data_IF_528150293211
#
_entry.id   IF_528150293211
#
_cell.length_a   1.000
_cell.length_b   1.000
_cell.length_c   1.000
_cell.angle_alpha   90.00
_cell.angle_beta   90.00
_cell.angle_gamma   90.00
#
_symmetry.space_group_name_H-M   'P 1'
#
loop_
_entity.id
_entity.type
_entity.pdbx_description
1 polymer ?
#
# COMPACT_ATOMS: atom_id res chain seq x y z
N UNK A 1 23.24 -39.94 -41.04
CA UNK A 1 23.72 -40.99 -40.16
C UNK A 1 25.39 -41.11 -40.74
N UNK A 2 25.76 -40.72 -39.86
CA UNK A 2 27.68 -40.98 -40.49
C UNK A 2 28.30 -42.29 -38.98
N UNK A 3 28.38 -43.45 -39.97
CA UNK A 3 28.81 -44.63 -38.95
C UNK A 3 30.53 -43.87 -38.64
N UNK A 4 30.87 -44.26 -37.25
CA UNK A 4 32.33 -43.65 -37.24
C UNK A 4 32.67 -44.96 -36.65
N UNK A 5 34.53 -44.61 -36.75
CA UNK A 5 35.15 -45.34 -38.10
C UNK A 5 35.07 -46.77 -36.31
N UNK A 6 35.13 -47.73 -36.46
CA UNK A 6 35.31 -49.00 -35.31
C UNK A 6 36.44 -49.25 -35.08
N UNK A 7 37.66 -49.12 -36.14
CA UNK A 7 39.00 -49.12 -35.76
C UNK A 7 39.40 -48.19 -34.88
N UNK A 8 38.80 -46.94 -34.21
CA UNK A 8 39.31 -46.10 -32.41
C UNK A 8 39.69 -46.66 -32.04
N UNK A 9 40.66 -46.66 -31.11
CA UNK A 9 41.26 -47.22 -29.94
C UNK A 9 41.06 -46.74 -28.44
N UNK A 10 40.03 -45.33 -28.64
CA UNK A 10 39.48 -44.72 -27.68
C UNK A 10 38.09 -45.61 -27.86
N UNK A 11 37.83 -46.48 -28.67
CA UNK A 11 36.38 -47.33 -28.07
C UNK A 11 37.00 -48.78 -27.96
N UNK A 12 38.23 -49.55 -28.45
CA UNK A 12 38.94 -50.42 -28.44
C UNK A 12 39.81 -51.03 -27.12
N UNK A 13 40.56 -49.89 -26.13
CA UNK A 13 40.75 -50.05 -24.80
C UNK A 13 39.69 -50.68 -23.90
N UNK A 14 40.17 -51.60 -23.29
CA UNK A 14 39.49 -51.84 -22.25
C UNK A 14 39.77 -50.99 -20.62
N UNK A 15 40.85 -50.35 -20.90
CA UNK A 15 41.60 -49.69 -19.22
C UNK A 15 40.84 -48.33 -19.27
N UNK A 16 39.46 -47.98 -18.56
CA UNK A 16 38.80 -47.48 -18.49
C UNK A 16 38.95 -46.60 -16.84
N UNK A 17 40.25 -46.26 -17.02
CA UNK A 17 40.84 -46.05 -15.70
C UNK A 17 40.18 -44.15 -15.42
N UNK A 18 38.71 -44.25 -15.06
CA UNK A 18 38.18 -42.90 -14.98
C UNK A 18 38.66 -41.74 -13.70
N UNK A 19 39.85 -41.29 -13.65
CA UNK A 19 40.42 -40.60 -12.97
C UNK A 19 40.09 -39.10 -12.87
N UNK A 20 38.70 -39.06 -12.24
CA UNK A 20 38.17 -37.09 -11.75
C UNK A 20 38.76 -36.44 -11.69
N UNK A 21 39.53 -35.54 -12.03
CA UNK A 21 40.20 -34.14 -11.97
C UNK A 21 39.18 -33.81 -10.59
N UNK A 22 39.99 -32.98 -9.44
CA UNK A 22 39.01 -32.78 -8.44
C UNK A 22 39.34 -30.93 -8.93
N UNK A 23 37.57 -30.50 -9.37
CA UNK A 23 37.41 -29.25 -9.64
C UNK A 23 37.39 -28.17 -8.75
N UNK A 24 37.96 -27.18 -9.53
CA UNK A 24 38.13 -25.79 -8.43
C UNK A 24 37.46 -25.36 -7.30
N UNK A 25 35.62 -26.08 -7.88
CA UNK A 25 34.81 -25.31 -7.54
C UNK A 25 34.72 -25.56 -5.28
N UNK A 26 35.54 -26.73 -5.16
CA UNK A 26 35.60 -26.96 -3.52
C UNK A 26 36.52 -25.83 -2.95
N UNK A 27 37.37 -24.69 -3.50
CA UNK A 27 37.58 -23.77 -3.00
C UNK A 27 36.62 -22.70 -2.19
N UNK A 28 36.59 -22.65 -0.61
CA UNK A 28 35.36 -21.75 -0.40
C UNK A 28 36.51 -20.46 -0.75
N UNK A 29 35.76 -19.54 -0.91
CA UNK A 29 36.46 -18.01 -0.91
C UNK A 29 37.01 -17.55 0.12
N UNK A 30 38.24 -17.58 0.56
CA UNK A 30 38.81 -16.89 1.41
C UNK A 30 38.10 -15.31 1.24
N UNK A 31 37.94 -14.76 1.63
CA UNK A 31 36.62 -13.82 1.88
C UNK A 31 37.68 -11.94 1.39
N UNK A 32 37.25 -11.37 -0.04
CA UNK A 32 38.01 -10.72 -0.21
C UNK A 32 38.61 -9.32 1.07
N UNK A 33 39.42 -8.97 0.96
CA UNK A 33 39.73 -7.93 1.74
C UNK A 33 39.47 -6.41 1.15
N UNK A 34 37.95 -6.30 0.14
CA UNK A 34 37.81 -5.10 0.33
C UNK A 34 36.30 -5.11 0.19
N UNK A 35 36.06 -6.31 1.56
CA UNK A 35 34.50 -6.27 1.60
C UNK A 35 33.64 -5.15 2.91
N UNK A 36 34.80 -4.50 3.11
CA UNK A 36 34.90 -2.86 4.06
C UNK A 36 34.80 -2.02 3.03
N UNK A 37 34.81 -2.34 1.77
CA UNK A 37 35.05 -0.72 1.20
C UNK A 37 33.29 -0.60 1.04
N UNK A 38 32.85 0.36 1.56
CA UNK A 38 31.44 0.82 1.31
C UNK A 38 31.85 2.16 0.19
N UNK A 39 31.33 1.23 -1.34
CA UNK A 39 31.06 2.48 -2.61
C UNK A 39 29.77 3.45 -2.06
N UNK A 40 31.17 4.27 -1.29
CA UNK A 40 30.34 6.04 -1.14
C UNK A 40 29.57 5.89 -2.62
N UNK A 41 27.99 6.00 -2.34
CA UNK A 41 27.04 5.79 -3.76
C UNK A 41 27.24 7.05 -4.40
N UNK A 42 27.60 6.76 -5.75
CA UNK A 42 28.52 7.99 -6.83
C UNK A 42 26.95 8.61 -6.87
N UNK A 43 27.68 9.92 -6.89
CA UNK A 43 26.56 10.61 -7.21
C UNK A 43 25.95 10.34 -8.81
N UNK A 44 24.32 10.16 -9.03
CA UNK A 44 23.69 9.88 -9.49
C UNK A 44 23.47 10.57 -10.83
N UNK A 45 24.07 9.88 -12.12
CA UNK A 45 24.40 10.92 -12.70
C UNK A 45 23.41 11.91 -13.58
N UNK A 46 23.67 12.90 -14.32
CA UNK A 46 22.25 13.64 -14.55
C UNK A 46 21.65 12.85 -15.46
N UNK A 47 22.24 12.17 -16.35
CA UNK A 47 21.58 10.59 -17.06
C UNK A 47 20.80 9.58 -16.47
N UNK A 48 21.04 8.72 -15.47
CA UNK A 48 20.61 8.62 -14.34
C UNK A 48 19.49 8.91 -13.79
N UNK A 49 19.22 10.06 -13.20
CA UNK A 49 18.38 10.77 -12.72
C UNK A 49 17.27 11.35 -13.46
N UNK A 50 17.82 12.03 -14.49
CA UNK A 50 16.64 12.24 -16.15
C UNK A 50 15.76 10.70 -16.95
N UNK A 51 16.23 9.52 -16.36
CA UNK A 51 16.09 7.99 -16.55
C UNK A 51 15.16 7.95 -15.16
N UNK A 52 15.71 8.00 -13.83
CA UNK A 52 15.03 7.52 -13.03
C UNK A 52 13.57 8.98 -13.11
N UNK A 53 13.72 10.02 -13.61
CA UNK A 53 12.24 10.89 -13.41
C UNK A 53 11.47 10.74 -14.48
N UNK A 54 12.24 10.20 -15.73
CA UNK A 54 11.15 9.69 -17.01
C UNK A 54 10.47 8.46 -16.56
N UNK A 55 11.10 7.04 -15.47
CA UNK A 55 10.66 6.33 -15.26
C UNK A 55 9.22 6.62 -13.93
N UNK A 56 9.75 7.39 -13.23
CA UNK A 56 8.33 7.73 -12.22
C UNK A 56 7.49 8.00 -12.71
N UNK A 57 7.78 9.24 -13.89
CA UNK A 57 6.29 10.26 -14.51
C UNK A 57 5.79 8.69 -15.42
N UNK A 58 5.84 8.04 -16.17
CA UNK A 58 5.62 6.97 -16.56
C UNK A 58 4.79 6.04 -15.75
N UNK A 59 5.61 5.74 -14.44
CA UNK A 59 4.93 4.75 -13.51
C UNK A 59 3.61 6.10 -12.93
N UNK A 60 3.80 7.15 -12.35
CA UNK A 60 2.49 8.31 -12.09
C UNK A 60 2.09 7.93 -13.21
N UNK A 61 2.03 8.37 -14.50
CA UNK A 61 0.80 8.03 -15.63
C UNK A 61 0.27 6.73 -15.40
N UNK A 62 0.70 5.81 -15.77
CA UNK A 62 0.37 4.28 -15.77
C UNK A 62 -0.53 3.87 -14.54
N UNK A 63 -0.12 4.55 -13.28
CA UNK A 63 -1.24 4.73 -12.07
C UNK A 63 -2.55 5.88 -12.43
N UNK A 64 -2.09 6.70 -12.52
CA UNK A 64 -3.31 7.60 -12.93
C UNK A 64 -3.96 7.32 -14.35
N UNK A 65 -3.61 6.94 -15.65
CA UNK A 65 -4.59 5.67 -15.97
C UNK A 65 -5.66 4.53 -15.62
N UNK A 66 -4.95 3.92 -14.88
CA UNK A 66 -5.52 2.58 -13.56
C UNK A 66 -6.67 3.45 -13.18
N UNK A 67 -6.10 4.74 -12.37
CA UNK A 67 -7.57 5.48 -11.61
C UNK A 67 -8.53 5.71 -12.82
N UNK A 68 -8.23 6.07 -13.86
CA UNK A 68 -8.92 6.71 -14.63
C UNK A 68 -9.75 5.76 -15.48
N UNK A 69 -9.55 4.09 -15.52
CA UNK A 69 -9.85 3.76 -16.15
C UNK A 69 -11.01 2.62 -15.17
N UNK A 70 -10.75 2.98 -13.83
CA UNK A 70 -11.58 2.27 -12.58
C UNK A 70 -12.57 3.41 -12.34
N UNK A 71 -12.61 4.31 -12.54
CA UNK A 71 -13.45 5.87 -12.17
C UNK A 71 -13.40 6.66 -13.38
N UNK A 72 -14.16 6.02 -14.25
CA UNK A 72 -13.77 6.64 -15.93
C UNK A 72 -15.86 7.59 -16.16
N UNK A 73 -16.49 6.91 -15.10
CA UNK A 73 -17.96 7.89 -15.03
C UNK A 73 -18.03 7.67 -13.78
N UNK A 74 -17.83 9.37 -13.52
CA UNK A 74 -18.44 9.49 -11.99
C UNK A 74 -19.94 9.58 -11.76
N UNK A 75 -20.58 8.86 -11.23
CA UNK A 75 -21.96 8.85 -10.82
C UNK A 75 -22.82 9.91 -10.49
N UNK A 76 -22.33 10.95 -9.91
CA UNK A 76 -22.55 11.74 -8.82
C UNK A 76 -23.62 12.91 -9.99
N UNK A 77 -25.06 12.72 -8.79
CA UNK A 77 -26.00 13.81 -9.71
C UNK A 77 -25.12 15.11 -10.13
N UNK A 78 -24.07 15.83 -9.14
CA UNK A 78 -23.88 17.25 -10.11
C UNK A 78 -22.86 16.92 -11.33
N UNK A 79 -22.02 15.97 -11.22
CA UNK A 79 -21.88 15.58 -12.73
C UNK A 79 -22.54 15.10 -14.03
N UNK A 80 -23.54 14.42 -13.56
CA UNK A 80 -24.51 14.49 -14.41
C UNK A 80 -25.30 15.88 -14.53
N UNK A 81 -25.97 16.70 -14.02
CA UNK A 81 -26.01 18.32 -14.32
C UNK A 81 -25.24 19.17 -15.00
N UNK A 82 -24.26 18.99 -15.23
CA UNK A 82 -23.10 19.50 -15.37
C UNK A 82 -22.73 19.28 -17.09
N UNK A 83 -22.59 17.65 -16.89
CA UNK A 83 -22.88 16.72 -18.29
C UNK A 83 -24.13 17.40 -19.33
N UNK A 84 -25.31 17.18 -18.46
CA UNK A 84 -26.36 17.91 -19.55
C UNK A 84 -26.47 18.99 -19.83
N UNK A 85 -25.85 19.87 -18.79
CA UNK A 85 -25.75 21.59 -19.83
C UNK A 85 -24.37 21.50 -20.81
N UNK A 86 -23.47 20.86 -20.52
CA UNK A 86 -22.84 20.73 -21.39
C UNK A 86 -22.88 20.34 -22.97
N UNK A 87 -24.02 18.92 -22.70
CA UNK A 87 -24.67 18.69 -24.18
C UNK A 87 -25.32 19.54 -24.94
N UNK A 88 -26.43 20.55 -23.91
CA UNK A 88 -27.65 22.06 -24.21
C UNK A 88 -26.46 22.26 -25.15
N UNK A 89 -25.13 22.78 -24.01
CA UNK A 89 -24.01 24.11 -25.17
C UNK A 89 -23.68 23.53 -26.46
N UNK A 90 -23.59 22.53 -26.69
CA UNK A 90 -22.88 21.85 -28.19
C UNK A 90 -24.08 21.17 -28.91
N UNK A 91 -25.35 21.25 -28.37
CA UNK A 91 -26.53 20.72 -29.57
C UNK A 91 -26.93 22.48 -30.01
N UNK A 92 -26.87 23.63 -28.84
CA UNK A 92 -27.13 24.78 -29.65
C UNK A 92 -26.01 25.30 -30.62
N UNK A 93 -24.64 25.25 -29.91
CA UNK A 93 -23.49 25.16 -31.23
C UNK A 93 -23.64 24.96 -32.81
N UNK A 94 -24.24 23.21 -32.35
CA UNK A 94 -24.49 22.68 -33.98
C UNK A 94 -25.81 23.24 -34.62
N UNK A 95 -27.05 23.46 -33.47
CA UNK A 95 -27.68 24.57 -34.23
C UNK A 95 -27.60 25.65 -34.63
N UNK A 96 -26.87 26.30 -34.25
CA UNK A 96 -26.08 27.90 -34.68
C UNK A 96 -25.93 27.71 -36.12
N UNK A 97 -24.52 26.67 -35.66
CA UNK A 97 -24.00 26.11 -36.74
C UNK A 97 -24.74 25.36 -38.06
N UNK A 98 -25.89 24.60 -38.48
CA UNK A 98 -26.59 24.37 -39.16
C UNK A 98 -27.51 25.37 -39.65
N UNK A 99 -27.99 26.63 -38.36
CA UNK A 99 -28.44 27.66 -39.34
C UNK A 99 -27.95 28.56 -40.07
N UNK A 100 -26.78 28.89 -39.25
CA UNK A 100 -25.67 29.64 -40.41
C UNK A 100 -25.36 29.18 -41.56
N UNK A 101 -25.43 27.73 -41.75
CA UNK A 101 -25.20 27.48 -43.39
C UNK A 101 -27.04 27.37 -44.29
N UNK A 102 -27.92 27.43 -43.85
CA UNK A 102 -29.12 26.79 -44.00
C UNK A 102 -30.00 28.32 -44.50
N UNK A 103 -29.78 29.00 -43.26
CA UNK A 103 -30.31 29.97 -43.50
C UNK A 103 -30.02 31.14 -44.35
N UNK A 104 -28.39 30.77 -45.17
CA UNK A 104 -28.03 31.60 -45.90
C UNK A 104 -28.73 32.08 -47.16
N UNK A 105 -29.32 31.04 -47.60
CA UNK A 105 -30.75 31.86 -48.91
C UNK A 105 -32.16 32.71 -48.20
N UNK A 106 -32.12 33.28 -46.79
CA UNK A 106 -33.23 33.73 -46.61
C UNK A 106 -33.46 34.84 -44.93
N UNK A 107 -32.06 34.32 -44.72
CA UNK A 107 -31.24 35.63 -43.93
C UNK A 107 -29.97 36.38 -44.40
N UNK A 108 -30.24 38.29 -44.14
CA UNK A 108 -29.21 39.22 -44.23
C UNK A 108 -27.96 38.27 -44.03
N UNK A 109 -26.85 38.40 -44.95
CA UNK A 109 -25.23 38.00 -44.47
C UNK A 109 -24.83 38.15 -43.46
N UNK A 110 -25.19 39.47 -42.94
CA UNK A 110 -24.77 39.90 -41.37
C UNK A 110 -25.22 39.05 -40.52
N UNK A 111 -26.72 38.30 -40.39
CA UNK A 111 -27.40 37.73 -39.04
C UNK A 111 -26.22 35.86 -39.27
N UNK A 112 -25.94 35.67 -40.51
CA UNK A 112 -25.05 34.35 -40.91
C UNK A 112 -23.48 34.82 -40.39
N UNK A 113 -23.05 35.36 -40.12
CA UNK A 113 -22.07 36.05 -39.62
C UNK A 113 -21.92 36.05 -38.17
N UNK A 114 -23.42 36.27 -37.46
CA UNK A 114 -23.44 36.63 -36.19
C UNK A 114 -23.94 34.99 -35.72
N UNK A 115 -24.64 34.65 -36.45
CA UNK A 115 -25.15 33.18 -35.57
C UNK A 115 -24.04 32.26 -35.77
N UNK A 116 -22.76 32.53 -36.62
CA UNK A 116 -21.35 31.88 -36.44
C UNK A 116 -20.62 31.88 -35.38
N UNK A 117 -20.50 33.87 -35.56
CA UNK A 117 -19.94 34.12 -34.27
C UNK A 117 -20.81 33.64 -33.01
N UNK A 118 -21.86 33.52 -32.98
CA UNK A 118 -22.81 33.02 -31.48
C UNK A 118 -22.58 31.63 -31.41
N UNK A 119 -21.92 30.76 -32.43
CA UNK A 119 -22.00 28.95 -32.24
C UNK A 119 -20.46 29.03 -31.65
N UNK A 120 -19.43 29.63 -31.89
CA UNK A 120 -18.32 29.61 -31.51
C UNK A 120 -17.94 30.08 -29.97
N UNK A 121 -19.21 30.71 -29.60
CA UNK A 121 -19.08 31.13 -28.60
C UNK A 121 -19.64 30.05 -27.33
N UNK A 122 -20.22 29.47 -27.86
CA UNK A 122 -21.11 28.08 -26.86
C UNK A 122 -20.18 27.18 -27.01
N UNK A 123 -19.61 26.60 -28.19
CA UNK A 123 -18.22 26.07 -28.22
C UNK A 123 -17.04 26.36 -27.03
N UNK A 124 -16.80 27.77 -27.13
CA UNK A 124 -15.84 27.91 -26.24
C UNK A 124 -16.12 27.82 -24.99
N UNK A 125 -17.54 28.61 -24.60
CA UNK A 125 -18.06 28.42 -23.32
C UNK A 125 -18.16 26.91 -22.89
N UNK A 126 -18.66 25.51 -23.76
CA UNK A 126 -18.62 24.07 -23.46
C UNK A 126 -17.05 23.73 -22.96
N UNK A 127 -16.30 24.01 -23.89
CA UNK A 127 -14.73 23.43 -23.51
C UNK A 127 -14.59 24.22 -21.96
N UNK A 128 -14.61 25.35 -21.68
CA UNK A 128 -14.23 26.10 -20.62
C UNK A 128 -15.05 25.77 -19.43
N UNK A 129 -16.43 25.31 -19.45
CA UNK A 129 -17.36 24.20 -18.36
C UNK A 129 -16.29 22.60 -18.40
N UNK A 130 -16.08 22.25 -19.70
CA UNK A 130 -15.62 20.93 -19.18
C UNK A 130 -14.64 21.06 -18.64
N UNK A 131 -13.44 21.82 -19.01
CA UNK A 131 -11.96 21.85 -18.42
C UNK A 131 -11.67 22.80 -16.79
N UNK A 132 -12.57 23.58 -16.22
CA UNK A 132 -12.82 24.21 -15.13
C UNK A 132 -13.89 23.70 -14.43
N UNK A 133 -15.07 23.30 -15.00
CA UNK A 133 -16.22 22.17 -13.81
C UNK A 133 -16.36 20.60 -13.69
N UNK A 134 -16.36 20.32 -14.99
CA UNK A 134 -16.78 18.48 -15.14
C UNK A 134 -15.29 18.11 -15.10
N UNK A 135 -13.86 18.64 -14.90
CA UNK A 135 -12.62 18.05 -15.01
C UNK A 135 -12.60 18.59 -13.11
N UNK A 136 -12.67 19.04 -12.63
CA UNK A 136 -12.68 19.45 -11.19
C UNK A 136 -13.51 18.43 -10.90
N UNK A 137 -14.99 18.16 -10.83
CA UNK A 137 -15.61 17.13 -10.40
C UNK A 137 -15.16 15.79 -10.61
N UNK A 138 -14.63 15.52 -11.44
CA UNK A 138 -14.09 13.74 -12.34
C UNK A 138 -12.74 13.91 -11.16
N UNK A 139 -11.66 14.71 -11.29
CA UNK A 139 -10.59 13.99 -9.97
C UNK A 139 -10.90 14.31 -8.70
N UNK A 140 -12.28 14.76 -7.66
CA UNK A 140 -12.20 15.01 -6.92
C UNK A 140 -13.05 13.66 -6.38
N UNK A 141 -13.75 13.44 -7.32
CA UNK A 141 -14.57 12.20 -7.52
C UNK A 141 -13.27 10.73 -7.08
N UNK A 142 -12.52 10.83 -8.15
CA UNK A 142 -11.42 9.76 -8.22
C UNK A 142 -10.22 10.06 -7.01
N UNK A 143 -10.27 11.48 -6.21
CA UNK A 143 -9.72 11.22 -5.04
C UNK A 143 -10.15 10.75 -3.86
N UNK A 144 -11.94 10.88 -4.20
CA UNK A 144 -13.00 10.03 -2.62
C UNK A 144 -12.98 8.72 -2.97
N UNK A 145 -12.78 8.03 -4.11
CA UNK A 145 -12.82 6.74 -4.72
C UNK A 145 -11.06 6.44 -3.75
N UNK A 146 -9.94 6.54 -4.49
CA UNK A 146 -8.31 6.11 -4.09
C UNK A 146 -8.78 6.52 -2.53
N UNK A 147 -9.53 7.07 -1.77
CA UNK A 147 -9.65 6.97 -0.10
C UNK A 147 -10.16 6.32 -0.02
N UNK A 148 -11.47 5.97 -0.52
CA UNK A 148 -11.81 4.60 -0.25
C UNK A 148 -11.40 3.33 -0.19
N UNK A 149 -10.35 3.33 -1.39
CA UNK A 149 -9.26 2.74 -1.54
C UNK A 149 -8.45 2.51 -0.75
N UNK A 150 -7.89 3.24 0.15
CA UNK A 150 -7.03 3.10 0.86
C UNK A 150 -7.41 2.63 2.41
N UNK A 151 -8.81 3.48 2.75
CA UNK A 151 -9.19 2.56 3.74
C UNK A 151 -9.75 1.16 4.03
N UNK A 152 -10.28 0.63 2.62
CA UNK A 152 -10.58 -0.57 2.68
C UNK A 152 -9.04 -1.78 2.95
N UNK A 153 -7.88 -1.05 1.99
CA UNK A 153 -6.93 -1.74 1.91
C UNK A 153 -6.03 -2.14 3.41
N UNK A 154 -6.52 -0.86 4.18
CA UNK A 154 -5.64 -0.39 5.51
C UNK A 154 -6.48 -1.52 6.36
N UNK A 155 -7.68 -1.60 6.27
CA UNK A 155 -8.93 -2.68 7.17
C UNK A 155 -8.24 -3.77 6.96
N UNK A 156 -8.31 -4.11 5.65
CA UNK A 156 -7.90 -5.71 5.17
C UNK A 156 -7.00 -6.12 5.71
N UNK A 157 -5.79 -5.30 5.63
CA UNK A 157 -4.24 -5.65 6.04
C UNK A 157 -4.09 -6.05 7.70
N UNK A 158 -5.25 -4.94 8.15
CA UNK A 158 -5.77 -5.58 9.63
C UNK A 158 -6.02 -6.37 9.77
N UNK A 159 -7.42 -6.73 9.09
CA UNK A 159 -8.50 -8.20 9.03
C UNK A 159 -6.89 -9.54 8.71
N UNK A 160 -6.56 -9.36 7.60
CA UNK A 160 -5.18 -10.27 7.29
C UNK A 160 -4.41 -10.53 8.52
N UNK A 161 -3.68 -9.41 9.08
CA UNK A 161 -2.72 -10.18 10.37
C UNK A 161 -3.84 -10.46 11.88
N UNK A 162 -4.95 -10.14 11.82
CA UNK A 162 -5.33 -10.68 12.92
C UNK A 162 -6.07 -12.01 12.76
N UNK A 163 -6.71 -12.47 11.61
CA UNK A 163 -6.99 -13.89 10.88
C UNK A 163 -5.64 -14.77 11.29
N UNK A 164 -4.05 -14.06 10.29
CA UNK A 164 -3.17 -14.73 10.53
C UNK A 164 -2.78 -14.98 12.01
N UNK A 165 -2.66 -14.17 13.40
CA UNK A 165 -2.55 -14.30 14.56
C UNK A 165 -3.31 -14.85 15.40
N UNK A 166 -4.60 -15.45 14.68
CA UNK A 166 -5.70 -16.31 14.95
C UNK A 166 -5.45 -17.70 15.04
N UNK A 167 -5.33 -17.96 13.36
CA UNK A 167 -4.86 -19.00 13.06
C UNK A 167 -3.47 -19.60 13.51
N UNK A 168 -1.92 -19.02 13.84
CA UNK A 168 -1.36 -19.29 14.36
C UNK A 168 -1.27 -20.20 16.15
N UNK A 169 -2.29 -18.97 16.32
CA UNK A 169 -2.98 -19.18 17.56
C UNK A 169 -3.60 -20.53 17.84
N UNK A 170 -4.26 -21.29 17.15
CA UNK A 170 -5.32 -22.19 16.94
C UNK A 170 -3.96 -23.51 16.76
N UNK A 171 -3.09 -23.16 15.71
CA UNK A 171 -2.44 -23.84 15.52
C UNK A 171 -1.41 -24.60 16.52
N UNK A 172 -0.76 -23.51 17.52
CA UNK A 172 -0.03 -23.34 18.20
C UNK A 172 -0.45 -24.26 19.88
N UNK A 173 -1.59 -24.04 20.00
CA UNK A 173 -2.12 -24.44 21.58
C UNK A 173 -1.95 -26.07 21.80
N UNK A 174 -2.04 -26.51 20.90
CA UNK A 174 -2.20 -28.51 20.98
C UNK A 174 -1.18 -29.09 21.34
N UNK A 175 0.02 -28.12 21.81
CA UNK A 175 1.50 -29.37 21.87
C UNK A 175 2.16 -28.29 23.19
N UNK A 176 1.13 -27.98 24.16
CA UNK A 176 2.40 -28.25 25.68
C UNK A 176 1.69 -27.89 26.86
N UNK A 177 0.43 -28.37 26.82
CA UNK A 177 -0.41 -28.56 28.15
C UNK A 177 0.59 -29.86 28.79
N UNK A 178 0.92 -30.70 27.96
CA UNK A 178 1.29 -32.14 29.24
C UNK A 178 2.63 -31.75 30.35
N UNK A 179 3.23 -30.82 30.11
CA UNK A 179 4.92 -30.14 30.52
C UNK A 179 4.63 -29.98 31.89
N UNK A 180 4.28 -29.70 32.84
CA UNK A 180 3.83 -29.33 34.06
C UNK A 180 3.14 -30.35 34.67
N UNK A 181 2.94 -31.78 34.59
CA UNK A 181 2.25 -33.01 35.52
C UNK A 181 3.43 -33.66 35.67
N UNK A 182 4.66 -33.92 35.26
CA UNK A 182 5.63 -34.51 35.92
C UNK A 182 6.44 -34.14 37.14
N UNK A 183 6.32 -33.39 37.60
CA UNK A 183 7.02 -32.82 38.72
C UNK A 183 6.69 -32.62 39.95
N UNK A 184 5.43 -32.99 40.76
CA UNK A 184 5.21 -33.33 41.98
C UNK A 184 4.58 -35.03 42.21
N UNK A 185 5.31 -35.84 42.74
CA UNK A 185 5.19 -36.80 43.30
C UNK A 185 6.61 -37.36 43.89
N UNK A 186 6.22 -37.78 45.29
CA UNK A 186 7.66 -38.00 46.08
C UNK A 186 7.19 -36.96 47.41
N UNK A 187 7.10 -37.88 48.57
CA UNK A 187 7.08 -37.03 50.16
C UNK A 187 5.51 -36.76 50.21
N UNK A 188 5.32 -38.67 50.94
CA UNK A 188 4.12 -38.51 51.88
C UNK A 188 4.94 -37.38 53.22
N UNK A 189 4.57 -37.24 54.47
CA UNK A 189 3.42 -38.38 55.56
C UNK A 189 2.67 -37.02 56.10
N UNK A 190 1.72 -37.39 57.51
CA UNK A 190 1.05 -37.14 58.02
C UNK A 190 1.79 -35.76 58.58
N UNK A 191 0.75 -34.94 59.70
CA UNK A 191 -0.28 -34.74 60.32
C UNK A 191 -0.96 -33.43 60.27
N UNK A 192 -1.79 -32.76 61.22
CA UNK A 192 -2.92 -32.86 61.42
C UNK A 192 -4.64 -32.35 61.72
N UNK A 193 -5.22 -32.40 61.86
CA UNK A 193 -6.58 -31.48 61.66
C UNK A 193 -6.75 -30.26 62.89
N UNK A 194 -7.24 -29.14 62.75
CA UNK A 194 -8.64 -28.70 63.01
C UNK A 194 -9.61 -27.61 62.16
N UNK A 195 -10.64 -26.66 62.64
CA UNK A 195 -11.45 -26.02 62.30
C UNK A 195 -11.47 -24.72 62.53
N UNK A 196 -11.86 -23.62 61.79
CA UNK A 196 -11.92 -22.30 62.08
C UNK A 196 -12.38 -21.53 60.94
N UNK A 197 -13.73 -20.29 61.08
CA UNK A 197 -13.68 -19.89 59.90
C UNK A 197 -13.54 -18.65 60.44
N UNK A 198 -13.93 -17.64 58.90
CA UNK A 198 -12.82 -16.13 58.88
C UNK A 198 -12.65 -16.06 57.90
N UNK A 199 -13.63 -15.00 57.58
CA UNK A 199 -13.48 -14.46 56.01
C UNK A 199 -12.32 -12.45 56.44
N UNK A 200 -12.28 -11.77 55.58
CA UNK A 200 -11.23 -11.57 54.81
C UNK A 200 -10.27 -10.86 54.71
N UNK A 201 -8.50 -10.48 54.10
CA UNK A 201 -8.13 -9.62 53.83
C UNK A 201 -6.84 -9.75 53.72
N UNK A 202 -6.13 -8.76 52.68
CA UNK A 202 -4.92 -8.31 52.43
C UNK A 202 -4.36 -9.67 51.09
N UNK A 203 -3.94 -9.02 50.22
CA UNK A 203 -3.03 -9.81 48.95
C UNK A 203 -1.60 -9.89 48.99
N UNK A 204 -0.22 -10.37 49.40
CA UNK A 204 1.05 -10.00 49.58
C UNK A 204 1.47 -9.71 47.63
N UNK A 205 1.69 -8.91 47.30
CA UNK A 205 2.80 -8.45 46.19
C UNK A 205 3.68 -8.77 45.38
N UNK A 206 3.62 -9.78 44.46
CA UNK A 206 4.82 -9.98 43.69
C UNK A 206 5.42 -9.39 42.18
N UNK A 207 6.52 -9.21 42.05
CA UNK A 207 6.01 -8.20 40.74
C UNK A 207 6.34 -8.20 39.67
N UNK A 208 5.91 -6.96 39.07
CA UNK A 208 5.74 -7.25 37.23
C UNK A 208 6.44 -7.26 36.40
N UNK A 209 6.52 -8.70 35.57
CA UNK A 209 7.65 -9.36 34.87
C UNK A 209 8.03 -8.04 33.67
N UNK A 210 9.29 -7.64 33.78
CA UNK A 210 9.62 -6.67 32.73
C UNK A 210 9.73 -7.41 31.42
N UNK A 211 8.99 -6.68 30.54
CA UNK A 211 8.72 -7.07 29.17
C UNK A 211 10.05 -6.93 27.98
N UNK A 212 10.74 -7.51 27.31
CA UNK A 212 11.35 -7.66 26.61
C UNK A 212 11.64 -6.12 25.30
N UNK A 213 11.22 -5.36 25.80
CA UNK A 213 11.30 -4.10 25.01
C UNK A 213 11.53 -3.01 26.06
N UNK A 214 12.42 -1.99 26.02
CA UNK A 214 13.29 -1.10 27.03
C UNK A 214 11.83 -0.48 27.17
N UNK A 215 11.77 -0.07 28.80
CA UNK A 215 10.95 0.81 29.41
C UNK A 215 10.76 2.58 29.15
N UNK A 216 11.99 3.26 28.22
CA UNK A 216 12.07 4.30 28.14
C UNK A 216 10.98 4.99 26.91
N UNK A 217 10.26 4.65 26.37
CA UNK A 217 8.89 4.49 25.24
C UNK A 217 8.05 4.70 25.56
N UNK A 218 7.68 4.45 26.88
CA UNK A 218 6.03 4.49 27.25
C UNK A 218 5.92 5.04 28.10
N UNK A 219 7.06 5.77 29.15
CA UNK A 219 6.67 6.50 30.73
C UNK A 219 6.18 8.11 29.98
N UNK A 220 7.31 8.40 28.95
CA UNK A 220 7.13 10.25 28.96
C UNK A 220 5.87 10.76 28.32
N UNK A 221 5.28 9.52 27.11
CA UNK A 221 3.77 10.14 27.42
C UNK A 221 2.51 9.77 28.19
N UNK A 222 2.29 8.97 29.27
CA UNK A 222 1.92 8.66 29.87
C UNK A 222 2.18 10.04 31.34
N UNK A 223 3.86 10.82 31.56
CA UNK A 223 3.69 11.72 32.40
C UNK A 223 3.49 13.25 31.87
N UNK A 224 3.71 12.86 30.63
CA UNK A 224 3.24 14.38 30.20
C UNK A 224 2.01 14.53 30.21
N UNK A 225 0.44 13.61 29.69
CA UNK A 225 -0.60 13.66 30.43
C UNK A 225 -1.28 13.65 31.44
N UNK A 226 -0.28 13.94 32.51
CA UNK A 226 -0.53 13.74 33.76
C UNK A 226 0.22 14.90 34.46
N UNK A 227 1.32 15.27 33.68
CA UNK A 227 1.58 16.96 34.25
C UNK A 227 0.08 17.74 33.37
N UNK A 228 -0.25 17.60 32.29
CA UNK A 228 -1.23 18.59 31.78
C UNK A 228 -2.53 18.24 33.02
N UNK A 229 -3.10 17.31 32.89
CA UNK A 229 -4.17 17.03 33.67
C UNK A 229 -4.02 17.64 35.30
N UNK A 230 -2.43 17.76 35.68
CA UNK A 230 -2.07 18.76 37.10
C UNK A 230 -2.73 20.14 36.93
N UNK A 231 -1.74 20.86 35.91
CA UNK A 231 -1.72 21.92 35.64
C UNK A 231 -2.85 22.51 34.86
N UNK A 232 -4.00 21.91 34.16
CA UNK A 232 -5.52 21.92 34.27
C UNK A 232 -6.32 22.28 35.35
N UNK A 233 -5.75 21.11 36.51
CA UNK A 233 -6.47 20.98 37.63
C UNK A 233 -6.23 22.09 38.98
N UNK A 234 -4.85 22.92 38.22
CA UNK A 234 -4.83 23.87 39.32
C UNK A 234 -4.72 25.36 39.14
N UNK A 235 -5.05 25.65 37.49
CA UNK A 235 -5.73 26.50 36.76
C UNK A 235 -7.38 26.45 37.28
N UNK A 236 -8.09 25.50 37.32
CA UNK A 236 -9.64 25.15 38.14
C UNK A 236 -9.96 25.34 39.40
N UNK A 237 -8.23 25.53 40.00
CA UNK A 237 -8.65 26.06 41.46
C UNK A 237 -7.77 27.18 42.00
N UNK A 238 -7.19 28.28 40.60
CA UNK A 238 -7.09 29.69 40.59
C UNK A 238 -7.96 31.06 40.36
N UNK A 239 -9.17 30.38 39.41
CA UNK A 239 -10.05 30.90 39.62
C UNK A 239 -11.51 30.58 40.47
#
# INVERSE_FOLDING_TARGET
MSQRNPMNERYTSEDRTGVTRKSAASAKPKAKAAASVTVKSAKKTPEQRKAEEKAARKAAAAKQREVERKYYKPDTPRYKRLRAIWWVLLIAAIGCTTLSFVGQQSLPPAVGVVTLILAYVFIIAAFVLDFWKIKKERVAYQERMLALEEKNAKAEKQARRVQQTKQVKAKGSGKNQNRHAAQKKGGEVEEDADAGAGEPDEAPVKPARRGLFGSGFRLSNREKMQAEKKAAKEAEKAE
#
